data_IF_419906796506
#
_entry.id   IF_419906796506
#
_cell.length_a   1.000
_cell.length_b   1.000
_cell.length_c   1.000
_cell.angle_alpha   90.00
_cell.angle_beta   90.00
_cell.angle_gamma   90.00
#
_symmetry.space_group_name_H-M   'P 1'
#
loop_
_entity.id
_entity.type
_entity.pdbx_description
1 polymer ?
#
# COMPACT_ATOMS: atom_id res chain seq x y z
N UNK A 1 -6.87 42.24 0.85
CA UNK A 1 -6.32 41.72 0.35
C UNK A 1 -5.70 40.89 -0.27
N UNK A 2 -5.97 40.96 -2.10
CA UNK A 2 -5.79 39.93 -3.25
C UNK A 2 -4.61 39.59 -3.27
N UNK A 3 -4.23 38.84 -4.97
CA UNK A 3 -3.05 38.17 -5.38
C UNK A 3 -3.23 36.96 -5.31
N UNK A 4 -3.01 35.88 -5.71
CA UNK A 4 -3.22 36.11 -7.58
C UNK A 4 -2.52 34.75 -7.81
N UNK A 5 -3.65 33.72 -8.59
CA UNK A 5 -2.76 32.42 -9.44
C UNK A 5 -2.15 33.14 -10.69
N UNK A 6 -1.31 32.17 -11.51
CA UNK A 6 -1.31 32.67 -12.71
C UNK A 6 -2.00 30.83 -13.23
N UNK A 7 -2.63 31.15 -14.39
CA UNK A 7 -2.69 30.20 -15.51
C UNK A 7 -1.91 30.90 -16.51
N UNK A 8 -1.34 29.48 -17.72
CA UNK A 8 -1.26 30.02 -18.96
C UNK A 8 0.14 29.90 -19.38
N UNK A 9 0.80 29.20 -20.48
CA UNK A 9 0.15 28.89 -21.95
C UNK A 9 1.28 28.03 -22.64
N UNK A 10 0.49 27.58 -23.89
CA UNK A 10 1.32 26.40 -24.72
C UNK A 10 2.53 26.84 -25.45
N UNK A 11 2.81 25.92 -26.08
CA UNK A 11 3.68 26.28 -27.93
C UNK A 11 4.45 24.84 -28.47
N UNK A 12 3.80 24.15 -29.42
CA UNK A 12 5.18 23.81 -30.44
C UNK A 12 4.32 22.32 -30.75
N UNK A 13 3.36 22.65 -32.10
CA UNK A 13 3.78 22.03 -33.31
C UNK A 13 5.41 22.00 -33.94
N UNK A 14 4.86 21.11 -34.40
CA UNK A 14 6.32 20.29 -35.48
C UNK A 14 5.35 19.58 -36.19
N UNK A 15 5.10 19.78 -37.48
CA UNK A 15 5.23 19.00 -38.91
C UNK A 15 6.03 18.11 -39.37
N UNK A 16 5.84 17.15 -40.05
CA UNK A 16 6.46 16.39 -41.41
C UNK A 16 5.94 15.68 -41.52
N UNK A 17 4.95 16.12 -43.21
CA UNK A 17 4.47 15.53 -44.24
C UNK A 17 6.07 15.22 -45.07
N UNK A 18 6.22 13.62 -45.76
CA UNK A 18 6.46 13.43 -46.70
C UNK A 18 6.08 12.14 -47.38
N UNK A 19 5.13 12.70 -48.96
CA UNK A 19 4.22 12.11 -50.00
C UNK A 19 5.40 11.90 -51.10
N UNK A 20 5.61 11.09 -51.52
CA UNK A 20 6.24 10.57 -52.36
C UNK A 20 6.36 9.40 -53.03
N UNK A 21 5.10 9.00 -53.85
CA UNK A 21 4.74 8.28 -55.37
C UNK A 21 5.75 8.52 -55.86
N UNK A 22 6.56 7.53 -57.23
CA UNK A 22 5.86 6.82 -58.23
C UNK A 22 6.99 5.46 -58.66
N UNK A 23 6.24 4.74 -59.58
CA UNK A 23 7.34 3.60 -59.92
C UNK A 23 7.91 3.89 -61.20
N UNK A 24 8.74 2.42 -61.88
CA UNK A 24 9.01 2.94 -63.35
C UNK A 24 8.42 1.94 -63.83
N UNK A 25 8.00 1.68 -64.94
CA UNK A 25 7.34 1.38 -66.15
C UNK A 25 8.49 0.89 -67.53
N UNK A 26 7.96 -0.34 -67.69
CA UNK A 26 8.45 -0.59 -69.05
C UNK A 26 9.43 -0.45 -70.36
N UNK A 27 10.44 -0.86 -70.37
CA UNK A 27 11.05 -1.33 -71.80
C UNK A 27 11.30 -2.49 -72.78
N UNK A 28 10.32 -2.62 -73.79
CA UNK A 28 10.76 -3.60 -74.53
C UNK A 28 11.58 -3.34 -75.38
N UNK A 29 12.50 -4.20 -76.02
CA UNK A 29 12.58 -3.93 -77.85
C UNK A 29 12.54 -5.48 -78.84
N UNK A 30 11.80 -5.38 -79.45
CA UNK A 30 11.70 -5.71 -80.79
C UNK A 30 12.55 -7.18 -81.34
N UNK A 31 12.31 -7.82 -81.85
CA UNK A 31 12.00 -8.47 -82.65
C UNK A 31 13.20 -7.95 -83.62
N UNK A 32 14.22 -8.86 -84.36
CA UNK A 32 14.40 -9.75 -86.01
C UNK A 32 15.41 -11.14 -85.49
N UNK A 33 15.03 -11.95 -86.60
CA UNK A 33 13.95 -12.24 -87.48
C UNK A 33 14.68 -14.29 -87.91
N UNK A 34 14.14 -14.40 -89.02
CA UNK A 34 13.75 -16.00 -89.39
C UNK A 34 15.36 -16.86 -89.32
N UNK A 35 14.93 -17.87 -89.20
CA UNK A 35 15.57 -19.00 -90.08
C UNK A 35 14.73 -20.35 -90.31
N UNK A 36 14.41 -20.57 -91.12
CA UNK A 36 13.57 -21.93 -91.64
C UNK A 36 14.41 -22.49 -92.14
N UNK A 37 14.47 -24.04 -91.36
CA UNK A 37 14.52 -25.38 -92.00
C UNK A 37 13.52 -26.72 -90.84
N UNK A 38 12.65 -26.74 -91.90
CA UNK A 38 11.81 -28.02 -91.49
C UNK A 38 12.94 -29.38 -91.26
N UNK A 39 12.64 -29.72 -90.03
CA UNK A 39 13.36 -31.09 -89.64
C UNK A 39 11.73 -31.83 -89.69
N UNK A 40 11.49 -33.02 -90.56
CA UNK A 40 10.50 -34.04 -90.55
C UNK A 40 10.10 -34.44 -88.61
N UNK A 41 8.82 -34.67 -88.04
CA UNK A 41 9.15 -35.10 -86.88
C UNK A 41 9.33 -36.63 -87.08
N UNK A 42 10.30 -36.92 -86.10
CA UNK A 42 10.29 -38.33 -85.82
C UNK A 42 9.63 -37.99 -84.29
N UNK A 43 8.80 -39.11 -84.58
CA UNK A 43 7.64 -40.06 -83.70
C UNK A 43 8.82 -41.03 -83.40
N UNK A 44 9.48 -40.25 -82.24
CA UNK A 44 9.83 -41.37 -81.51
C UNK A 44 8.37 -41.43 -80.19
N UNK A 45 7.71 -42.82 -80.15
CA UNK A 45 6.89 -43.01 -79.05
C UNK A 45 7.93 -42.88 -77.91
N UNK A 46 8.07 -42.28 -77.16
CA UNK A 46 8.94 -42.43 -75.66
C UNK A 46 7.84 -44.01 -75.36
N UNK A 47 8.72 -45.17 -75.05
CA UNK A 47 8.05 -46.02 -74.50
C UNK A 47 7.41 -45.10 -73.28
N UNK A 48 6.63 -45.45 -72.35
CA UNK A 48 5.72 -44.86 -71.32
C UNK A 48 6.40 -45.34 -70.15
N UNK A 49 7.22 -45.89 -70.03
CA UNK A 49 8.44 -46.42 -68.93
C UNK A 49 9.49 -45.38 -69.18
N UNK A 50 10.07 -44.80 -69.91
CA UNK A 50 11.16 -43.39 -69.60
C UNK A 50 10.22 -42.19 -69.35
N UNK A 51 9.86 -41.95 -69.76
CA UNK A 51 8.74 -40.72 -69.18
C UNK A 51 8.20 -41.28 -67.62
N UNK A 52 8.03 -41.71 -67.42
CA UNK A 52 7.48 -42.15 -65.72
C UNK A 52 8.86 -42.28 -64.98
N UNK A 53 10.14 -43.09 -65.41
CA UNK A 53 11.13 -43.11 -64.78
C UNK A 53 11.74 -41.27 -64.36
N UNK A 54 11.45 -40.81 -65.84
CA UNK A 54 12.03 -39.19 -65.40
C UNK A 54 10.96 -38.36 -64.74
N UNK A 55 9.93 -38.35 -64.79
CA UNK A 55 9.04 -38.08 -63.56
C UNK A 55 9.28 -38.47 -61.97
N UNK A 56 9.39 -39.91 -61.76
CA UNK A 56 9.57 -40.59 -60.61
C UNK A 56 11.23 -39.80 -60.14
N UNK A 57 12.22 -39.41 -61.14
CA UNK A 57 13.29 -38.62 -60.23
C UNK A 57 13.03 -37.68 -60.37
N UNK A 58 12.48 -37.00 -61.18
CA UNK A 58 12.05 -35.30 -60.52
C UNK A 58 11.13 -35.19 -59.70
N UNK A 59 10.03 -35.85 -58.94
CA UNK A 59 9.42 -36.22 -57.88
C UNK A 59 10.18 -36.00 -56.85
N UNK A 60 10.90 -37.25 -56.79
CA UNK A 60 12.11 -37.59 -55.86
C UNK A 60 13.08 -36.30 -55.07
N UNK A 61 13.49 -35.63 -56.22
CA UNK A 61 14.52 -34.39 -55.93
C UNK A 61 13.46 -33.21 -55.40
N UNK A 62 12.41 -32.88 -56.02
CA UNK A 62 11.20 -32.05 -55.31
C UNK A 62 11.05 -32.37 -53.68
N UNK A 63 10.89 -33.65 -53.75
CA UNK A 63 10.24 -34.35 -52.41
C UNK A 63 11.39 -33.86 -51.19
N UNK A 64 12.80 -34.17 -51.86
CA UNK A 64 14.15 -34.50 -50.86
C UNK A 64 14.30 -32.40 -50.64
N UNK A 65 13.95 -31.94 -51.67
CA UNK A 65 13.65 -30.06 -51.35
C UNK A 65 13.00 -29.53 -50.71
N UNK A 66 11.44 -30.33 -50.25
CA UNK A 66 10.18 -29.95 -49.56
C UNK A 66 10.85 -30.09 -48.20
N UNK A 67 11.12 -31.21 -48.04
CA UNK A 67 11.65 -31.50 -46.52
C UNK A 67 12.89 -31.10 -46.33
N UNK A 68 14.01 -30.88 -46.93
CA UNK A 68 15.16 -30.05 -46.87
C UNK A 68 14.67 -27.95 -46.45
N UNK A 69 13.82 -27.79 -46.78
CA UNK A 69 13.01 -26.53 -46.90
C UNK A 69 12.11 -26.62 -45.77
N UNK A 70 11.89 -27.69 -45.27
CA UNK A 70 10.89 -27.99 -43.83
C UNK A 70 11.15 -28.01 -42.39
N UNK A 71 12.78 -28.55 -43.17
CA UNK A 71 13.34 -29.00 -42.09
C UNK A 71 14.21 -27.10 -41.61
N UNK A 72 14.58 -26.67 -42.42
CA UNK A 72 15.47 -25.28 -42.09
C UNK A 72 14.51 -24.36 -41.86
N UNK A 73 12.97 -24.23 -42.21
CA UNK A 73 11.73 -23.85 -41.21
C UNK A 73 11.59 -24.02 -40.21
N UNK A 74 11.47 -25.14 -39.92
CA UNK A 74 11.71 -25.62 -38.41
C UNK A 74 12.77 -25.15 -37.68
N UNK A 75 14.14 -25.54 -37.87
CA UNK A 75 15.13 -25.16 -37.17
C UNK A 75 15.02 -23.52 -37.35
N UNK A 76 14.63 -22.63 -38.10
CA UNK A 76 14.66 -21.16 -37.87
C UNK A 76 13.73 -20.73 -36.74
N UNK A 77 11.93 -21.25 -36.78
CA UNK A 77 11.29 -21.05 -35.62
C UNK A 77 11.77 -21.22 -34.42
N UNK A 78 12.33 -22.75 -34.36
CA UNK A 78 12.98 -23.08 -32.65
C UNK A 78 14.08 -22.00 -32.65
N UNK A 79 15.23 -21.55 -33.24
CA UNK A 79 15.55 -20.29 -33.03
C UNK A 79 15.35 -19.11 -32.38
N UNK A 80 14.40 -18.74 -33.45
CA UNK A 80 13.99 -17.66 -32.92
C UNK A 80 12.87 -17.54 -31.60
N UNK A 81 12.11 -19.05 -31.97
CA UNK A 81 11.91 -18.95 -30.47
C UNK A 81 12.64 -19.22 -29.13
N UNK A 82 14.17 -19.76 -29.26
CA UNK A 82 14.93 -20.00 -28.13
C UNK A 82 15.25 -18.24 -27.75
N UNK A 83 15.48 -17.63 -28.47
CA UNK A 83 15.94 -16.05 -28.82
C UNK A 83 15.00 -15.19 -28.13
N UNK A 84 13.40 -15.51 -28.44
CA UNK A 84 13.07 -14.60 -28.01
C UNK A 84 12.33 -15.23 -26.09
N UNK A 85 12.70 -16.09 -26.11
CA UNK A 85 12.87 -16.78 -24.70
C UNK A 85 13.97 -15.89 -24.03
N UNK A 86 15.01 -16.30 -24.07
CA UNK A 86 16.36 -15.59 -23.51
C UNK A 86 15.76 -14.54 -23.54
N UNK A 87 15.49 -13.86 -24.21
CA UNK A 87 14.77 -11.95 -24.55
C UNK A 87 14.39 -12.08 -23.19
N UNK A 88 13.16 -12.75 -22.75
CA UNK A 88 11.86 -12.47 -22.16
C UNK A 88 12.81 -12.58 -20.77
N UNK A 89 13.54 -13.62 -20.05
CA UNK A 89 13.86 -14.34 -19.43
C UNK A 89 15.03 -13.24 -18.80
N UNK A 90 15.84 -12.56 -20.20
CA UNK A 90 16.72 -11.44 -19.38
C UNK A 90 16.14 -10.29 -19.03
N UNK A 91 14.98 -10.09 -20.02
CA UNK A 91 14.22 -9.01 -19.27
C UNK A 91 13.33 -8.78 -17.87
N UNK A 92 13.13 -10.40 -17.88
CA UNK A 92 12.24 -10.33 -16.02
C UNK A 92 13.52 -10.52 -15.58
N UNK A 93 14.35 -10.86 -15.50
CA UNK A 93 15.64 -11.19 -14.91
C UNK A 93 16.26 -9.83 -14.38
N UNK A 94 16.43 -9.00 -15.32
CA UNK A 94 16.70 -7.36 -15.14
C UNK A 94 15.35 -6.77 -13.84
N UNK A 95 14.59 -6.89 -14.65
CA UNK A 95 13.31 -6.18 -13.79
C UNK A 95 13.63 -6.57 -12.17
N UNK A 96 13.52 -8.05 -11.91
CA UNK A 96 13.35 -8.53 -10.50
C UNK A 96 15.11 -7.94 -9.69
N UNK A 97 15.86 -7.67 -10.79
CA UNK A 97 17.10 -6.93 -9.85
C UNK A 97 16.70 -5.79 -9.90
N UNK A 98 16.06 -4.86 -10.63
CA UNK A 98 15.34 -3.57 -10.42
C UNK A 98 14.41 -3.14 -9.18
N UNK A 99 13.51 -4.25 -9.00
CA UNK A 99 12.62 -4.38 -7.81
C UNK A 99 13.42 -4.53 -6.46
N UNK A 100 14.75 -5.33 -6.46
CA UNK A 100 15.52 -5.82 -5.40
C UNK A 100 16.15 -4.23 -4.96
N UNK A 101 16.74 -4.00 -6.09
CA UNK A 101 17.28 -2.28 -5.86
C UNK A 101 16.46 -1.56 -5.00
N UNK A 102 15.46 -1.03 -6.03
CA UNK A 102 14.16 -0.37 -5.54
C UNK A 102 14.11 -0.67 -4.11
N UNK A 103 13.93 -2.04 -3.68
CA UNK A 103 13.22 -2.07 -2.22
C UNK A 103 14.22 -1.80 -1.36
N UNK A 104 15.92 -2.11 -1.64
CA UNK A 104 17.14 -2.00 -0.74
C UNK A 104 17.21 -0.21 -0.70
N UNK A 105 16.77 0.41 -2.07
CA UNK A 105 17.03 1.66 -1.89
C UNK A 105 15.94 2.33 -0.62
N UNK A 106 14.69 2.22 -0.51
CA UNK A 106 13.30 2.49 0.16
C UNK A 106 14.11 1.79 1.50
N UNK A 107 14.09 0.65 1.72
CA UNK A 107 14.66 0.18 3.24
C UNK A 107 15.66 1.48 3.67
N UNK A 108 16.77 1.43 2.90
CA UNK A 108 17.69 2.36 3.24
C UNK A 108 17.23 4.13 4.11
N UNK A 109 16.74 4.41 3.17
CA UNK A 109 16.23 5.60 2.73
C UNK A 109 14.92 5.86 4.22
N UNK A 110 14.11 4.38 4.05
CA UNK A 110 13.35 4.32 5.63
C UNK A 110 14.02 4.28 7.05
N UNK A 111 14.90 3.77 6.69
CA UNK A 111 16.21 3.90 8.42
C UNK A 111 16.76 5.37 8.70
N UNK A 112 17.51 5.33 7.40
CA UNK A 112 17.49 6.98 7.63
C UNK A 112 16.72 7.95 8.01
N UNK A 113 15.55 7.77 7.32
CA UNK A 113 14.05 8.83 8.12
C UNK A 113 13.92 8.42 9.32
N UNK A 114 13.98 7.51 9.42
CA UNK A 114 13.64 6.91 10.98
C UNK A 114 14.83 7.09 11.96
N UNK A 115 15.95 7.62 11.73
CA UNK A 115 17.17 8.04 12.71
C UNK A 115 16.93 9.54 12.19
N UNK A 116 16.85 10.37 11.44
CA UNK A 116 16.28 11.45 11.96
C UNK A 116 14.83 11.49 12.42
N UNK A 117 14.24 11.19 12.37
CA UNK A 117 13.03 11.56 12.70
C UNK A 117 13.06 10.74 14.78
N UNK A 118 14.05 10.02 15.00
CA UNK A 118 14.50 10.03 16.37
C UNK A 118 15.22 11.17 16.45
N UNK A 119 16.39 11.42 16.09
CA UNK A 119 16.75 12.64 16.64
C UNK A 119 15.93 13.70 16.99
N UNK A 120 15.13 13.98 16.00
CA UNK A 120 14.15 15.54 16.17
C UNK A 120 13.34 15.36 17.16
N UNK A 121 12.98 14.16 17.44
CA UNK A 121 11.59 13.77 17.91
C UNK A 121 11.99 13.19 20.04
N UNK A 122 13.34 13.26 20.39
CA UNK A 122 13.79 12.58 21.34
C UNK A 122 13.30 12.89 22.54
N UNK A 123 12.90 13.86 22.75
CA UNK A 123 12.20 14.81 23.80
C UNK A 123 10.43 14.14 23.31
N UNK A 124 9.89 14.16 22.50
CA UNK A 124 8.31 13.87 22.49
C UNK A 124 8.33 12.22 22.92
N UNK A 125 9.52 11.34 22.69
CA UNK A 125 9.44 10.03 22.97
C UNK A 125 9.60 9.92 24.77
N UNK A 126 10.41 10.59 24.87
CA UNK A 126 10.76 10.65 26.50
C UNK A 126 9.26 10.96 27.17
N UNK A 127 9.05 12.44 26.46
CA UNK A 127 7.43 12.99 27.34
C UNK A 127 6.19 11.73 27.13
N UNK A 128 6.43 11.07 25.75
CA UNK A 128 5.26 10.07 25.85
C UNK A 128 5.59 9.28 26.79
N UNK A 129 6.70 8.89 27.28
CA UNK A 129 7.01 7.36 27.96
C UNK A 129 6.04 7.94 29.53
N UNK A 130 6.90 9.14 29.97
CA UNK A 130 5.98 9.71 31.07
C UNK A 130 4.77 9.64 31.52
N UNK A 131 3.91 10.40 29.94
CA UNK A 131 2.85 10.44 30.38
C UNK A 131 2.02 9.19 29.89
N UNK A 132 2.00 8.35 29.42
CA UNK A 132 1.80 6.51 29.74
C UNK A 132 2.27 6.33 30.69
N UNK A 133 3.47 6.39 31.34
CA UNK A 133 3.35 5.67 33.16
C UNK A 133 2.20 6.35 33.67
N UNK A 134 2.15 7.69 33.69
CA UNK A 134 0.91 8.07 34.56
C UNK A 134 -0.51 7.64 34.24
N UNK A 135 -0.55 7.20 32.85
CA UNK A 135 -1.95 6.55 32.40
C UNK A 135 -2.03 5.24 33.09
N UNK A 136 -0.75 4.67 32.43
CA UNK A 136 -1.01 3.29 33.09
C UNK A 136 -0.88 3.39 35.30
N UNK A 137 -0.49 4.17 35.56
CA UNK A 137 -0.86 4.55 37.57
C UNK A 137 -2.07 4.68 37.41
N UNK A 138 -2.93 5.93 37.06
CA UNK A 138 -4.35 5.52 36.86
C UNK A 138 -5.03 4.47 36.55
N UNK A 139 -4.71 3.97 35.64
CA UNK A 139 -5.57 3.21 35.19
C UNK A 139 -5.30 1.87 35.76
N UNK A 140 -4.18 1.82 36.56
CA UNK A 140 -4.50 1.00 37.66
C UNK A 140 -5.36 1.30 38.75
N UNK A 141 -4.58 2.45 39.47
CA UNK A 141 -6.14 3.10 40.47
C UNK A 141 -7.67 2.79 40.21
N UNK A 142 -8.19 2.97 39.06
CA UNK A 142 -9.20 2.79 38.90
C UNK A 142 -9.14 0.74 38.77
N UNK A 143 -8.66 0.30 38.93
CA UNK A 143 -9.30 -1.06 38.82
C UNK A 143 -9.36 -1.35 40.17
N UNK A 144 -8.15 -0.65 41.24
CA UNK A 144 -8.50 -1.24 42.67
C UNK A 144 -9.53 -0.42 43.50
N UNK A 145 -9.93 0.76 43.10
CA UNK A 145 -11.25 1.35 43.65
C UNK A 145 -11.40 2.32 42.44
N UNK A 146 -13.17 2.86 42.52
CA UNK A 146 -13.43 4.30 42.02
C UNK A 146 -12.47 5.51 42.30
N UNK A 147 -11.96 6.14 41.27
CA UNK A 147 -11.41 7.45 41.47
C UNK A 147 -12.60 8.62 41.18
N UNK A 148 -12.32 9.48 42.05
CA UNK A 148 -13.00 10.79 42.29
C UNK A 148 -12.51 11.73 41.04
N UNK A 149 -13.35 12.96 40.61
CA UNK A 149 -12.36 13.89 39.69
C UNK A 149 -11.22 14.02 40.88
N UNK A 150 -11.01 14.28 42.28
CA UNK A 150 -9.83 15.10 42.65
C UNK A 150 -8.85 13.89 42.78
N UNK A 151 -9.03 12.81 43.12
CA UNK A 151 -7.90 12.15 42.84
C UNK A 151 -7.39 12.25 41.51
N UNK A 152 -8.23 11.98 40.38
CA UNK A 152 -7.45 12.46 38.68
C UNK A 152 -6.76 13.55 38.59
N UNK A 153 -7.05 14.60 39.17
CA UNK A 153 -6.29 15.45 39.12
C UNK A 153 -4.97 15.47 39.84
N UNK A 154 -5.16 14.66 41.02
CA UNK A 154 -4.10 14.46 42.18
C UNK A 154 -3.34 13.76 41.66
N UNK A 155 -3.19 12.78 40.39
CA UNK A 155 -2.83 11.70 39.43
C UNK A 155 -1.96 12.58 38.30
N UNK A 156 -2.30 13.85 38.65
CA UNK A 156 -1.86 14.45 36.57
C UNK A 156 -2.60 13.80 35.73
N UNK A 157 -3.73 13.43 35.61
CA UNK A 157 -4.67 13.18 34.30
C UNK A 157 -4.70 13.85 32.87
N UNK A 158 -4.89 14.93 33.56
CA UNK A 158 -5.22 16.21 32.87
C UNK A 158 -4.11 16.41 31.95
N UNK A 159 -2.48 16.55 32.84
CA UNK A 159 -1.69 17.03 32.54
C UNK A 159 -0.89 16.19 31.13
N UNK A 160 -1.38 14.74 31.86
CA UNK A 160 -1.29 13.66 30.73
C UNK A 160 -1.99 13.73 29.79
N UNK A 161 -2.75 13.84 29.96
CA UNK A 161 -3.83 13.73 28.62
C UNK A 161 -3.68 14.90 27.41
N UNK A 162 -2.81 16.16 28.36
CA UNK A 162 -2.71 17.18 26.97
C UNK A 162 -1.32 17.00 26.80
N UNK A 163 -0.27 16.18 27.30
CA UNK A 163 1.12 15.51 26.70
C UNK A 163 0.84 15.14 25.50
N UNK A 164 0.19 13.72 26.11
CA UNK A 164 -0.42 12.55 24.81
C UNK A 164 -0.78 13.32 23.52
N UNK A 165 -2.09 14.19 23.91
CA UNK A 165 -2.75 15.07 22.96
C UNK A 165 -1.66 16.08 21.91
N UNK A 166 -0.99 16.41 22.64
CA UNK A 166 0.30 17.52 22.13
C UNK A 166 1.29 16.27 21.35
N UNK A 167 2.04 15.33 21.65
CA UNK A 167 2.87 14.23 21.05
C UNK A 167 2.12 13.67 19.77
N UNK A 168 0.91 13.60 19.80
CA UNK A 168 0.32 12.57 18.46
C UNK A 168 0.22 13.82 17.54
N UNK A 169 0.12 14.87 17.63
CA UNK A 169 -0.30 16.03 16.17
C UNK A 169 1.18 16.05 16.15
N UNK A 170 2.43 16.10 16.91
CA UNK A 170 3.72 16.08 16.38
C UNK A 170 4.47 15.31 15.99
N UNK A 171 3.82 13.72 16.30
CA UNK A 171 4.79 12.72 15.76
C UNK A 171 3.84 12.01 15.39
N UNK A 172 3.48 12.05 14.31
CA UNK A 172 2.31 11.25 13.50
C UNK A 172 2.26 9.80 13.19
N UNK A 173 3.70 9.40 13.54
CA UNK A 173 3.67 7.47 13.98
C UNK A 173 3.09 7.04 15.07
N UNK A 174 2.92 7.99 16.07
CA UNK A 174 2.72 7.70 17.47
C UNK A 174 1.03 8.53 17.49
N UNK A 175 0.41 8.70 16.56
CA UNK A 175 -0.95 9.44 16.16
C UNK A 175 -1.96 8.47 17.26
N UNK A 176 -2.21 7.40 16.01
CA UNK A 176 -2.95 6.67 16.60
C UNK A 176 -3.39 5.75 17.81
N UNK A 177 -1.61 5.51 18.22
CA UNK A 177 -1.79 4.69 19.68
C UNK A 177 -1.82 5.75 20.71
N UNK A 178 -1.44 6.58 20.71
CA UNK A 178 -1.69 7.80 21.69
C UNK A 178 -3.12 8.39 21.80
N UNK A 179 -3.63 8.99 20.66
CA UNK A 179 -5.21 9.08 20.63
C UNK A 179 -6.28 8.06 21.20
N UNK A 180 -5.91 6.48 20.83
CA UNK A 180 -6.56 5.46 21.74
C UNK A 180 -6.14 5.74 23.37
N UNK A 181 -4.79 6.00 23.69
CA UNK A 181 -4.86 6.08 25.19
C UNK A 181 -5.92 7.48 25.70
N UNK A 182 -5.80 8.74 24.60
CA UNK A 182 -6.31 9.48 25.42
C UNK A 182 -8.13 9.16 25.19
N UNK A 183 -8.26 8.78 25.06
CA UNK A 183 -9.94 8.76 24.41
C UNK A 183 -10.09 7.61 25.96
N UNK A 184 -9.21 6.70 26.29
CA UNK A 184 -9.87 6.17 27.55
C UNK A 184 -9.96 6.71 28.67
N UNK A 185 -8.55 7.74 28.65
CA UNK A 185 -8.14 8.58 29.70
C UNK A 185 -9.51 9.81 29.86
N UNK A 186 -9.98 10.93 28.87
CA UNK A 186 -11.03 11.43 28.86
C UNK A 186 -12.24 10.81 29.09
N UNK A 187 -12.83 9.16 28.40
CA UNK A 187 -13.81 8.48 29.24
C UNK A 187 -13.46 7.92 30.39
N UNK A 188 -12.39 8.07 31.30
CA UNK A 188 -12.58 7.87 32.86
C UNK A 188 -12.86 8.93 33.23
N UNK A 189 -11.89 10.45 33.07
CA UNK A 189 -12.73 11.68 33.29
C UNK A 189 -14.09 11.37 33.50
N UNK A 190 -14.61 11.54 32.14
CA UNK A 190 -16.32 11.62 32.16
C UNK A 190 -17.33 11.09 33.54
N UNK A 191 -16.71 9.52 33.77
CA UNK A 191 -16.94 9.18 34.38
C UNK A 191 -16.76 8.81 36.12
N UNK A 192 -15.55 9.92 36.67
CA UNK A 192 -15.55 9.94 37.55
C UNK A 192 -16.28 9.93 38.56
N UNK A 193 -15.91 9.43 39.97
CA UNK A 193 -17.06 9.02 40.92
C UNK A 193 -17.56 10.58 41.79
N UNK A 194 -18.71 10.50 42.13
CA UNK A 194 -19.14 11.78 42.84
C UNK A 194 -18.17 12.12 44.39
N UNK A 195 -17.65 13.16 43.95
CA UNK A 195 -17.24 13.33 45.52
C UNK A 195 -18.00 12.75 47.22
N UNK A 196 -17.34 12.79 47.90
CA UNK A 196 -17.89 12.11 49.48
C UNK A 196 -18.79 13.25 49.85
N UNK A 197 -18.49 14.92 49.86
CA UNK A 197 -19.10 16.40 50.27
C UNK A 197 -20.73 16.11 49.43
N UNK A 198 -20.51 16.01 48.10
CA UNK A 198 -21.80 15.58 47.78
C UNK A 198 -22.88 14.45 47.86
N UNK A 199 -22.12 13.64 48.90
CA UNK A 199 -23.10 12.87 49.66
C UNK A 199 -23.47 13.27 50.82
N UNK A 200 -22.96 14.23 51.64
CA UNK A 200 -23.18 14.42 53.05
C UNK A 200 -24.20 15.44 52.99
N UNK A 201 -24.27 16.17 52.02
CA UNK A 201 -25.62 17.20 51.74
C UNK A 201 -27.18 16.81 51.64
N UNK A 202 -27.18 15.14 51.11
CA UNK A 202 -28.64 14.80 51.63
C UNK A 202 -28.61 14.36 53.00
N UNK A 203 -27.74 14.21 53.96
CA UNK A 203 -28.26 13.96 54.98
C UNK A 203 -28.63 14.66 56.22
N UNK A 204 -27.90 16.16 55.99
CA UNK A 204 -27.76 17.16 57.02
C UNK A 204 -28.97 18.34 56.94
N UNK A 205 -29.67 18.40 56.15
CA UNK A 205 -31.37 19.06 56.39
C UNK A 205 -32.79 18.15 56.84
N UNK A 206 -32.27 18.71 58.43
CA UNK A 206 -33.59 18.18 59.14
C UNK A 206 -34.97 18.54 58.52
N UNK A 207 -35.71 18.81 57.41
CA UNK A 207 -37.12 19.29 57.24
C UNK A 207 -37.85 18.16 56.56
N UNK A 208 -38.82 17.24 57.56
CA UNK A 208 -39.52 16.17 57.06
C UNK A 208 -40.50 16.01 56.28
N UNK A 209 -40.88 17.47 55.41
CA UNK A 209 -41.88 17.58 54.17
C UNK A 209 -41.02 16.94 53.56
N UNK A 210 -39.63 16.99 53.01
CA UNK A 210 -38.46 16.63 51.63
C UNK A 210 -37.87 15.04 51.80
N UNK A 211 -38.87 14.20 53.26
CA UNK A 211 -38.13 12.58 53.39
C UNK A 211 -38.19 11.93 51.98
N UNK A 212 -39.33 11.80 51.30
CA UNK A 212 -39.74 10.64 49.73
C UNK A 212 -38.44 11.54 48.71
N UNK A 213 -38.62 12.37 48.49
CA UNK A 213 -37.93 13.15 47.66
C UNK A 213 -36.43 13.15 47.52
N UNK A 214 -35.82 13.08 49.03
CA UNK A 214 -34.53 12.76 49.10
C UNK A 214 -34.37 10.85 49.34
N UNK A 215 -34.92 10.36 49.79
CA UNK A 215 -34.30 8.72 49.22
C UNK A 215 -34.54 8.28 47.87
N UNK A 216 -35.43 8.73 47.17
CA UNK A 216 -35.25 8.96 45.61
C UNK A 216 -34.10 9.12 44.85
N UNK A 217 -33.75 10.64 45.26
CA UNK A 217 -32.47 11.32 45.04
C UNK A 217 -31.43 10.48 45.84
N UNK A 218 -31.28 10.24 46.63
CA UNK A 218 -29.97 9.61 47.28
C UNK A 218 -30.03 7.90 46.11
N UNK A 219 -30.98 7.46 46.27
CA UNK A 219 -30.96 6.32 45.69
C UNK A 219 -30.29 6.51 44.07
N UNK A 220 -30.98 7.24 43.88
CA UNK A 220 -30.31 7.74 42.26
C UNK A 220 -28.58 8.02 42.23
N UNK A 221 -28.13 8.69 43.25
CA UNK A 221 -26.41 8.82 43.11
C UNK A 221 -25.86 7.79 43.49
N UNK A 222 -26.33 6.49 44.23
CA UNK A 222 -25.95 5.29 44.49
C UNK A 222 -25.78 4.39 42.89
N UNK A 223 -27.32 4.42 42.47
CA UNK A 223 -27.12 4.49 41.34
C UNK A 223 -25.95 4.63 40.14
N UNK A 224 -25.86 6.10 39.85
CA UNK A 224 -25.25 6.30 39.09
C UNK A 224 -23.81 6.29 39.40
N UNK A 225 -23.35 6.34 41.28
CA UNK A 225 -21.98 5.85 41.42
C UNK A 225 -21.70 4.27 41.28
N UNK A 226 -22.47 3.64 41.34
CA UNK A 226 -22.40 2.13 40.90
C UNK A 226 -22.06 1.65 39.53
N UNK A 227 -23.08 3.00 38.75
CA UNK A 227 -22.56 2.39 37.25
C UNK A 227 -21.43 3.33 36.64
N UNK A 228 -20.66 4.11 37.43
CA UNK A 228 -19.61 4.91 37.06
C UNK A 228 -18.55 4.22 37.80
N UNK A 229 -18.63 3.40 38.57
CA UNK A 229 -17.58 2.43 39.52
C UNK A 229 -17.40 1.07 38.37
N UNK A 230 -18.51 0.38 37.95
CA UNK A 230 -18.10 -0.56 36.76
C UNK A 230 -17.78 0.05 35.93
N UNK A 231 -18.34 1.13 35.05
CA UNK A 231 -17.67 1.55 33.72
C UNK A 231 -15.89 2.25 33.99
N UNK A 232 -15.86 2.48 35.00
CA UNK A 232 -14.34 3.04 35.27
C UNK A 232 -13.32 1.69 35.61
N UNK A 233 -13.59 0.70 35.99
CA UNK A 233 -13.26 -0.98 35.74
C UNK A 233 -13.19 -1.26 34.54
N UNK A 234 -14.11 -1.08 33.31
CA UNK A 234 -14.32 -1.67 32.00
C UNK A 234 -13.27 -0.39 31.36
N UNK A 235 -13.20 0.55 31.44
CA UNK A 235 -12.34 1.69 30.62
C UNK A 235 -10.91 1.49 30.90
N UNK A 236 -10.69 1.44 32.35
CA UNK A 236 -9.41 1.09 33.34
C UNK A 236 -8.79 -0.17 32.19
N UNK A 237 -9.68 -1.23 32.34
CA UNK A 237 -9.04 -2.18 32.01
C UNK A 237 -8.37 -2.10 30.08
N UNK A 238 -9.36 -1.55 29.46
CA UNK A 238 -9.28 -1.16 28.08
C UNK A 238 -7.87 -0.25 27.87
N UNK A 239 -8.23 0.64 28.96
CA UNK A 239 -6.99 1.98 28.94
C UNK A 239 -5.61 1.26 28.86
N UNK A 240 -5.64 0.19 29.63
CA UNK A 240 -4.13 -0.42 30.27
C UNK A 240 -3.84 -1.27 28.83
N UNK A 241 -4.42 -1.83 28.07
CA UNK A 241 -4.29 -2.22 27.06
C UNK A 241 -3.63 -1.04 25.85
N UNK A 242 -4.54 -0.07 25.55
CA UNK A 242 -4.02 0.69 25.19
C UNK A 242 -2.59 1.87 25.14
N UNK A 243 -2.46 1.26 26.80
CA UNK A 243 -0.88 2.16 27.31
C UNK A 243 0.41 0.62 26.57
N UNK A 244 0.12 -0.43 26.83
CA UNK A 244 0.75 -1.28 26.56
C UNK A 244 0.92 -1.14 24.63
N UNK A 245 -0.34 -1.01 23.95
CA UNK A 245 -0.14 -0.82 23.15
C UNK A 245 0.83 0.71 22.20
N UNK A 246 0.47 1.61 23.12
CA UNK A 246 1.15 2.58 22.69
C UNK A 246 2.11 2.60 23.17
N UNK A 247 3.18 2.28 24.33
CA UNK A 247 4.07 1.71 24.68
C UNK A 247 5.18 1.09 23.24
N UNK A 248 4.71 -0.12 22.96
CA UNK A 248 5.24 -0.75 22.03
C UNK A 248 5.30 0.20 20.56
N UNK A 249 4.31 0.78 20.03
CA UNK A 249 4.62 1.93 18.89
C UNK A 249 5.62 2.86 19.18
N UNK A 250 6.08 3.62 20.66
CA UNK A 250 7.15 4.28 20.88
C UNK A 250 8.42 3.46 21.06
N UNK A 251 8.23 2.41 21.32
CA UNK A 251 9.65 1.49 21.32
C UNK A 251 10.08 0.91 20.03
N UNK A 252 8.74 1.02 18.87
CA UNK A 252 9.11 0.58 17.50
C UNK A 252 9.60 1.87 16.69
N UNK A 253 9.39 3.28 17.30
CA UNK A 253 9.72 4.38 16.25
C UNK A 253 10.83 4.89 17.02
N UNK A 254 11.32 4.64 18.32
CA UNK A 254 12.22 4.95 19.11
C UNK A 254 13.45 4.05 18.96
N UNK A 255 13.41 2.75 18.72
CA UNK A 255 14.24 1.72 19.03
C UNK A 255 15.03 1.52 20.65
N UNK A 256 14.40 0.62 21.47
CA UNK A 256 14.80 0.01 22.76
C UNK A 256 16.34 -0.43 22.41
#
# INVERSE_FOLDING_TARGET
>A
MAHGLPRGLPIGLGARRRTGTRPPTVEEPQTTGLYDTAQPPIRREMETGDWAQSIIGVVGVLATLTVARMVYKLEKKDKEAEKEQEEVVRKSEQAEKRKREDARLKEERERENRRVRREKNQDYYRAAIAALETFEEVFEAAQSRPLTTSDMVSMELDEAMAQVYKISDRVPALNVALSDVWVNGSALERHAFPEADLFSGFFIGQNPETQDKRGHKFWMLIREASVNAAQQVQISVKGQLKVKEARSAVEREWGA
#
